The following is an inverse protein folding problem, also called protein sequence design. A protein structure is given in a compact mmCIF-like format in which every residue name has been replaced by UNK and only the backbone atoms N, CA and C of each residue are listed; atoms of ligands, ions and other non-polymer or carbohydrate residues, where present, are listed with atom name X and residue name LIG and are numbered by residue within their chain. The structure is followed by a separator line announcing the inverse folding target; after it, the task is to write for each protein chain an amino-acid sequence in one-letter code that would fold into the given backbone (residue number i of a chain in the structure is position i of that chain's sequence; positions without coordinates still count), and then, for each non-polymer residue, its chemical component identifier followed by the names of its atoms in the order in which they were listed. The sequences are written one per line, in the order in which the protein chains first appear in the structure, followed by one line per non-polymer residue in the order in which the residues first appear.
data_IF_027136221506
#
_entry.id   IF_027136221506
#
_cell.length_a   1.000
_cell.length_b   1.000
_cell.length_c   1.000
_cell.angle_alpha   90.00
_cell.angle_beta   90.00
_cell.angle_gamma   90.00
#
_symmetry.space_group_name_H-M   'P 1'
#
loop_
_entity.id
_entity.type
_entity.pdbx_description
1 polymer ?
#
# COMPACT_ATOMS: atom_id res chain seq x y z
N UNK A 1 12.71 14.17 22.02
CA UNK A 1 11.62 13.12 22.10
C UNK A 1 10.85 13.39 20.92
N UNK A 2 10.73 12.84 19.67
CA UNK A 2 9.74 13.10 18.61
C UNK A 2 8.52 11.79 19.04
N UNK A 3 7.38 12.51 19.01
CA UNK A 3 6.15 11.02 19.21
C UNK A 3 6.07 11.44 18.04
N UNK A 4 6.24 10.13 17.49
CA UNK A 4 5.45 9.22 16.52
C UNK A 4 4.25 8.73 16.44
N UNK A 5 3.03 9.76 15.60
CA UNK A 5 1.31 9.25 15.81
C UNK A 5 1.51 8.21 15.00
N UNK A 6 1.01 7.13 15.57
CA UNK A 6 0.47 6.16 14.93
C UNK A 6 -1.31 6.52 14.74
N UNK A 7 -1.63 6.65 13.42
CA UNK A 7 -2.93 6.82 13.53
C UNK A 7 -3.64 5.20 13.01
N UNK A 8 -4.42 4.25 13.66
CA UNK A 8 -5.44 3.74 13.12
C UNK A 8 -6.73 4.08 12.53
N UNK A 9 -7.11 4.02 11.17
CA UNK A 9 -7.64 4.30 10.47
C UNK A 9 -9.11 3.77 10.16
N UNK A 10 -9.10 2.99 11.65
CA UNK A 10 -10.41 2.28 11.94
C UNK A 10 -11.11 2.84 12.85
N UNK A 11 -10.90 4.38 13.56
CA UNK A 11 -11.97 5.05 13.89
C UNK A 11 -13.22 5.57 13.35
N UNK A 12 -14.59 5.01 13.33
CA UNK A 12 -15.88 5.63 13.02
C UNK A 12 -16.28 6.87 13.30
N UNK A 13 -16.37 8.20 12.94
CA UNK A 13 -17.43 9.02 13.49
C UNK A 13 -18.24 9.42 12.36
N UNK A 14 -19.14 9.30 12.51
CA UNK A 14 -20.84 8.98 11.81
C UNK A 14 -21.27 10.66 11.50
N UNK A 15 -21.01 11.96 10.62
CA UNK A 15 -22.03 12.81 10.58
C UNK A 15 -22.71 13.03 9.33
N UNK A 16 -23.93 13.41 9.24
CA UNK A 16 -24.95 12.78 7.73
C UNK A 16 -24.50 14.13 7.02
N UNK A 17 -25.15 14.33 5.99
CA UNK A 17 -24.80 14.69 4.50
C UNK A 17 -25.63 15.89 4.53
N UNK A 18 -25.59 17.32 4.33
CA UNK A 18 -26.59 18.00 3.68
C UNK A 18 -25.95 18.55 2.28
N UNK A 19 -26.81 18.54 1.43
CA UNK A 19 -26.88 18.81 0.03
C UNK A 19 -27.00 20.71 -0.23
N UNK A 20 -25.85 20.74 -1.10
CA UNK A 20 -25.80 22.01 -2.10
C UNK A 20 -24.73 21.80 -2.70
N UNK A 21 -24.90 22.12 -3.94
CA UNK A 21 -24.10 23.30 -5.19
C UNK A 21 -22.52 22.24 -5.32
N UNK A 22 -22.76 21.97 -6.68
CA UNK A 22 -21.44 20.99 -7.37
C UNK A 22 -20.56 22.81 -7.51
N UNK A 23 -19.27 22.92 -7.54
CA UNK A 23 -18.36 23.24 -8.22
C UNK A 23 -17.40 22.67 -8.70
N UNK A 24 -17.23 21.97 -10.31
CA UNK A 24 -16.04 20.92 -10.51
C UNK A 24 -14.58 21.26 -9.94
N UNK A 25 -14.58 21.18 -8.49
CA UNK A 25 -13.23 20.95 -7.88
C UNK A 25 -13.05 18.78 -8.18
N UNK A 26 -11.97 18.73 -8.32
CA UNK A 26 -12.01 17.24 -8.52
C UNK A 26 -11.68 16.58 -7.38
N UNK A 27 -12.30 15.54 -6.96
CA UNK A 27 -12.81 15.09 -5.89
C UNK A 27 -11.34 15.28 -4.60
N UNK A 28 -11.95 15.87 -3.66
CA UNK A 28 -10.57 16.01 -2.53
C UNK A 28 -10.65 14.34 -2.11
N UNK A 29 -9.20 14.09 -1.91
CA UNK A 29 -8.94 12.69 -1.46
C UNK A 29 -9.71 12.29 -0.23
N UNK A 30 -10.29 10.89 0.02
CA UNK A 30 -10.90 10.70 1.06
C UNK A 30 -9.84 10.66 2.61
N UNK A 31 -9.00 10.56 2.17
CA UNK A 31 -7.36 10.94 3.45
C UNK A 31 -6.56 11.94 3.12
N UNK A 32 -6.55 12.75 3.57
CA UNK A 32 -5.56 14.48 3.08
C UNK A 32 -4.54 14.14 4.45
N UNK A 33 -3.44 14.20 4.31
CA UNK A 33 -2.24 14.39 5.82
C UNK A 33 -0.91 15.67 5.29
N UNK A 34 -0.85 16.29 6.11
CA UNK A 34 0.17 17.45 6.09
C UNK A 34 1.12 16.81 6.87
N UNK A 35 2.32 16.86 6.46
CA UNK A 35 3.78 16.48 7.15
C UNK A 35 4.69 17.65 7.10
N UNK A 36 4.56 18.48 7.99
CA UNK A 36 5.42 19.93 8.77
C UNK A 36 7.00 19.46 9.03
N UNK A 37 7.71 20.37 9.10
CA UNK A 37 8.74 19.90 8.97
C UNK A 37 9.56 18.74 10.83
N UNK A 38 10.34 18.11 10.14
CA UNK A 38 11.03 17.34 11.00
C UNK A 38 10.09 16.11 11.27
N UNK A 39 8.29 16.18 11.33
CA UNK A 39 7.58 15.27 11.63
C UNK A 39 7.69 13.76 10.93
N UNK A 40 7.12 12.93 11.13
CA UNK A 40 6.78 11.22 11.01
C UNK A 40 5.97 10.89 10.95
N UNK A 41 5.42 10.85 9.64
CA UNK A 41 3.83 10.19 9.35
C UNK A 41 3.96 8.22 9.17
N UNK A 42 3.47 7.71 9.93
CA UNK A 42 3.31 6.07 9.94
C UNK A 42 1.81 5.84 9.46
N UNK A 43 1.99 5.22 8.37
CA UNK A 43 0.20 4.62 7.87
C UNK A 43 0.07 3.02 7.40
N UNK A 44 -1.02 2.28 8.22
CA UNK A 44 -0.66 1.19 7.95
C UNK A 44 -2.41 0.74 7.33
N UNK A 45 -2.47 0.33 6.44
CA UNK A 45 -3.66 -0.15 5.66
C UNK A 45 -3.68 -1.79 5.43
N UNK A 46 -4.60 -2.28 6.11
CA UNK A 46 -5.10 -3.83 5.80
C UNK A 46 -6.82 -3.78 5.10
N UNK A 47 -6.58 -4.59 4.02
CA UNK A 47 -7.70 -5.11 3.73
C UNK A 47 -7.83 -6.47 3.47
N UNK A 48 -9.06 -6.99 4.13
CA UNK A 48 -9.23 -8.66 4.46
C UNK A 48 -10.61 -9.09 3.61
N UNK A 49 -10.43 -10.85 3.26
CA UNK A 49 -11.08 -11.47 2.42
C UNK A 49 -12.31 -10.48 2.64
N UNK A 50 -13.77 -10.58 1.55
CA UNK A 50 -15.03 -10.28 1.95
C UNK A 50 -15.10 -8.83 1.86
N UNK A 51 -13.82 -7.72 1.79
CA UNK A 51 -14.14 -6.40 1.71
C UNK A 51 -13.45 -5.64 -0.06
N UNK A 52 -14.58 -5.13 0.06
CA UNK A 52 -14.32 -4.08 -1.00
C UNK A 52 -13.89 -2.54 -0.75
N UNK A 53 -13.08 -2.14 -1.15
CA UNK A 53 -12.17 -0.79 -0.69
C UNK A 53 -12.22 -0.02 -1.56
N UNK A 54 -12.23 0.84 -1.76
CA UNK A 54 -11.67 2.47 -2.47
C UNK A 54 -11.01 3.67 -1.71
N UNK A 55 -9.37 3.87 -1.57
CA UNK A 55 -9.00 4.64 -1.08
C UNK A 55 -7.87 5.41 -1.47
N UNK A 56 -8.50 6.67 -1.57
CA UNK A 56 -7.49 7.70 -1.89
C UNK A 56 -7.35 8.38 -0.71
N UNK A 57 -5.53 8.39 -0.79
CA UNK A 57 -4.47 8.85 -0.12
C UNK A 57 -3.67 9.84 -0.52
N UNK A 58 -3.59 11.35 0.01
CA UNK A 58 -3.20 12.16 -0.71
C UNK A 58 -1.71 12.33 1.08
N UNK A 59 -0.43 12.63 0.48
CA UNK A 59 0.53 13.07 1.46
C UNK A 59 1.59 14.42 0.77
N UNK A 60 1.12 15.55 2.06
CA UNK A 60 1.74 16.63 1.46
C UNK A 60 3.15 16.76 2.35
N UNK A 61 4.62 16.39 1.97
CA UNK A 61 5.50 16.66 2.86
C UNK A 61 5.82 18.28 2.67
N UNK A 62 5.34 18.90 3.21
CA UNK A 62 5.59 20.79 3.65
C UNK A 62 6.50 21.33 4.03
N UNK A 63 7.44 20.48 4.94
CA UNK A 63 8.62 21.27 6.35
C UNK A 63 10.16 20.06 5.71
N UNK A 64 10.98 20.77 5.59
CA UNK A 64 12.36 19.89 5.59
C UNK A 64 12.54 18.69 6.69
N UNK A 65 12.69 17.71 6.43
CA UNK A 65 13.14 16.81 6.98
C UNK A 65 11.89 15.86 7.21
N UNK A 66 10.92 16.22 6.81
CA UNK A 66 9.27 16.01 6.71
C UNK A 66 9.37 14.36 6.55
N UNK A 67 9.02 13.14 6.70
CA UNK A 67 9.21 11.26 6.19
C UNK A 67 7.49 11.37 6.83
N UNK A 68 7.39 10.53 5.79
CA UNK A 68 6.12 9.42 5.18
C UNK A 68 6.58 7.99 5.07
N UNK A 69 6.09 7.12 6.08
CA UNK A 69 5.83 5.89 5.37
C UNK A 69 4.19 5.05 5.80
N UNK A 70 4.33 4.95 4.31
CA UNK A 70 2.76 3.91 4.36
C UNK A 70 3.00 2.28 4.10
N UNK A 71 2.38 1.50 4.74
CA UNK A 71 2.26 -0.40 4.46
C UNK A 71 1.37 -0.41 4.04
N UNK A 72 0.84 -1.06 3.18
CA UNK A 72 -0.47 -1.75 2.72
C UNK A 72 -0.54 -3.15 2.75
N UNK A 73 -1.14 -4.07 3.03
CA UNK A 73 -1.52 -4.94 2.86
C UNK A 73 -2.91 -5.63 2.29
N UNK A 74 -3.27 -6.40 1.44
CA UNK A 74 -4.78 -6.63 0.84
C UNK A 74 -4.30 -8.00 0.64
N UNK A 75 -5.87 -9.06 1.00
CA UNK A 75 -5.77 -10.53 0.65
C UNK A 75 -7.89 -10.35 -0.24
N UNK A 76 -7.51 -10.62 -1.63
CA UNK A 76 -8.85 -11.10 -2.13
C UNK A 76 -9.00 -12.36 -2.52
N UNK A 77 -10.58 -12.73 -2.62
CA UNK A 77 -10.18 -14.93 -2.20
C UNK A 77 -11.86 -14.49 -3.23
N UNK A 78 -12.16 -14.25 -3.47
CA UNK A 78 -13.68 -14.07 -4.34
C UNK A 78 -13.60 -13.20 -5.57
N UNK A 79 -14.71 -11.76 -5.26
CA UNK A 79 -14.69 -11.01 -6.56
C UNK A 79 -14.57 -9.46 -5.77
N UNK A 80 -14.17 -9.28 -4.65
CA UNK A 80 -14.03 -8.40 -4.24
C UNK A 80 -13.19 -7.61 -4.72
N UNK A 81 -13.53 -5.95 -5.01
CA UNK A 81 -12.76 -4.86 -5.36
C UNK A 81 -12.00 -3.42 -4.68
N UNK A 82 -10.57 -4.19 -4.67
CA UNK A 82 -9.68 -3.46 -3.77
C UNK A 82 -8.81 -2.10 -4.98
N UNK A 83 -9.20 -1.02 -4.20
CA UNK A 83 -8.38 0.48 -5.70
C UNK A 83 -7.08 1.12 -4.26
N UNK A 84 -6.11 1.22 -4.52
CA UNK A 84 -5.44 1.98 -3.93
C UNK A 84 -5.04 3.81 -5.03
N UNK A 85 -5.56 4.79 -4.58
CA UNK A 85 -4.69 5.89 -4.92
C UNK A 85 -3.57 6.48 -4.39
N UNK A 86 -3.14 6.85 -4.52
CA UNK A 86 -1.57 7.41 -3.56
C UNK A 86 -1.31 8.35 -4.30
N UNK A 87 -1.51 9.71 -3.37
CA UNK A 87 -0.52 10.92 -4.22
C UNK A 87 -0.02 10.85 -2.72
N UNK A 88 1.81 11.36 -3.29
CA UNK A 88 2.85 11.42 -2.09
C UNK A 88 3.18 12.57 -2.81
N UNK A 89 3.43 13.81 -2.10
CA UNK A 89 3.87 15.09 -2.85
C UNK A 89 5.39 15.44 -1.89
N UNK A 90 6.24 15.63 -2.69
CA UNK A 90 7.72 16.60 -1.82
C UNK A 90 7.96 17.79 -2.04
N UNK A 91 7.65 18.70 -1.27
CA UNK A 91 7.70 19.90 -1.62
C UNK A 91 8.85 20.59 -0.88
N UNK A 92 9.02 20.35 -0.11
CA UNK A 92 10.54 20.75 0.68
C UNK A 92 11.38 19.94 0.55
N UNK A 93 13.11 19.81 1.02
CA UNK A 93 14.34 19.54 0.79
C UNK A 93 14.15 18.56 1.86
N UNK A 94 15.03 17.73 1.69
CA UNK A 94 15.42 16.35 2.12
C UNK A 94 14.66 15.60 2.63
N UNK A 95 13.19 15.70 2.15
CA UNK A 95 12.24 14.77 2.63
C UNK A 95 12.77 13.46 2.07
N UNK A 96 11.73 11.85 2.95
CA UNK A 96 11.74 11.03 3.25
C UNK A 96 10.09 10.13 2.67
N UNK A 97 10.07 10.15 1.83
CA UNK A 97 8.85 8.70 1.93
C UNK A 97 9.17 7.23 1.38
N UNK A 98 8.67 6.45 1.51
CA UNK A 98 8.32 4.64 1.52
C UNK A 98 6.67 4.43 1.30
N UNK A 99 6.55 3.74 0.65
CA UNK A 99 5.42 3.23 0.44
C UNK A 99 5.90 1.58 -0.10
N UNK A 100 5.42 0.52 0.38
CA UNK A 100 5.09 -1.17 0.42
C UNK A 100 4.24 -1.29 0.18
N UNK A 101 3.90 -1.66 -0.64
CA UNK A 101 1.80 -2.24 -0.67
C UNK A 101 2.44 -3.60 -1.57
N UNK A 102 2.08 -4.61 -0.56
CA UNK A 102 2.18 -6.63 -0.81
C UNK A 102 0.69 -7.04 -1.15
N UNK A 103 0.04 -7.47 -1.93
CA UNK A 103 -1.59 -8.07 -2.03
C UNK A 103 -1.24 -9.66 -2.84
N UNK A 104 -2.13 -10.08 -2.08
CA UNK A 104 -3.10 -11.49 -2.51
C UNK A 104 -3.72 -11.64 -3.16
N UNK A 105 -4.25 -11.63 -4.80
CA UNK A 105 -5.23 -11.90 -5.26
C UNK A 105 -5.97 -13.12 -5.57
N UNK A 106 -7.16 -13.77 -5.31
CA UNK A 106 -7.70 -15.03 -5.59
C UNK A 106 -9.17 -14.52 -6.47
N UNK A 107 -9.60 -16.14 -6.48
CA UNK A 107 -11.08 -15.99 -7.52
C UNK A 107 -11.15 -14.77 -8.47
N UNK A 108 -11.57 -13.97 -8.57
CA UNK A 108 -12.40 -12.84 -9.26
C UNK A 108 -11.92 -11.60 -9.32
N UNK A 109 -11.47 -11.57 -8.13
CA UNK A 109 -11.15 -10.10 -7.37
C UNK A 109 -10.18 -9.35 -8.57
N UNK A 110 -10.42 -8.42 -8.09
CA UNK A 110 -10.20 -7.10 -8.99
C UNK A 110 -8.81 -6.29 -8.46
N UNK A 111 -7.51 -6.07 -8.47
CA UNK A 111 -7.47 -4.76 -7.56
C UNK A 111 -6.16 -3.60 -8.49
N UNK A 112 -6.90 -2.95 -7.97
CA UNK A 112 -5.83 -1.62 -8.77
C UNK A 112 -5.30 -0.61 -7.98
N UNK A 113 -4.20 -0.26 -8.12
CA UNK A 113 -3.23 0.53 -7.64
C UNK A 113 -2.53 1.70 -8.38
N UNK A 114 -3.14 2.43 -8.52
CA UNK A 114 -2.35 3.93 -8.82
C UNK A 114 -1.99 4.94 -7.75
N UNK A 115 -0.32 5.18 -8.01
CA UNK A 115 0.52 5.57 -6.87
C UNK A 115 1.98 6.65 -7.74
N UNK A 116 1.15 8.13 -7.33
CA UNK A 116 2.11 8.92 -7.84
C UNK A 116 2.61 9.37 -6.77
N UNK A 117 4.69 9.73 -7.00
CA UNK A 117 5.44 10.70 -6.44
C UNK A 117 5.69 11.49 -7.21
N UNK A 118 5.45 13.09 -6.51
CA UNK A 118 5.52 14.09 -7.03
C UNK A 118 6.52 15.14 -5.93
N UNK A 119 7.76 15.66 -7.00
CA UNK A 119 9.08 15.86 -6.43
C UNK A 119 8.60 17.36 -7.29
N UNK A 120 8.18 18.58 -6.18
CA UNK A 120 8.81 19.54 -6.22
C UNK A 120 10.57 20.17 -6.78
N UNK A 121 10.31 21.48 -8.16
CA UNK A 121 11.60 21.65 -8.04
C UNK A 121 12.94 22.44 -6.82
N UNK A 122 11.92 22.76 -6.17
CA UNK A 122 12.50 23.43 -4.61
C UNK A 122 13.16 21.99 -3.76
N UNK A 123 12.52 20.75 -3.71
CA UNK A 123 12.52 19.43 -3.01
C UNK A 123 13.64 18.76 -3.02
N UNK A 124 14.85 19.22 -2.82
CA UNK A 124 16.31 18.89 -3.28
C UNK A 124 16.45 18.06 -1.97
N UNK A 125 17.44 16.42 -2.11
CA UNK A 125 18.01 15.62 -1.03
C UNK A 125 16.50 15.33 -0.69
N UNK A 126 15.53 14.89 -1.66
CA UNK A 126 14.56 14.03 -1.56
C UNK A 126 14.81 12.73 -1.56
N UNK A 127 14.26 11.58 -0.85
CA UNK A 127 14.80 10.25 -0.95
C UNK A 127 12.96 9.55 -0.93
N UNK A 128 12.60 8.93 -2.19
CA UNK A 128 11.50 8.78 -2.42
C UNK A 128 11.02 7.00 -2.97
N UNK A 129 10.61 6.76 -2.44
CA UNK A 129 10.74 4.93 -2.66
C UNK A 129 9.12 4.41 -2.85
N UNK A 130 8.57 3.79 -4.03
CA UNK A 130 7.37 3.08 -4.01
C UNK A 130 7.41 1.96 -4.69
N UNK A 131 7.06 0.75 -3.77
CA UNK A 131 6.69 -0.50 -4.12
C UNK A 131 5.47 -1.40 -4.22
N UNK A 132 5.02 -1.61 -5.23
CA UNK A 132 3.73 -2.76 -4.88
C UNK A 132 3.76 -4.02 -5.90
N UNK A 133 3.85 -5.34 -4.57
CA UNK A 133 3.58 -6.32 -5.24
C UNK A 133 3.00 -7.29 -4.99
N UNK A 134 2.32 -8.37 -6.02
CA UNK A 134 1.33 -8.77 -5.96
C UNK A 134 1.90 -10.45 -6.03
N UNK A 135 0.50 -10.85 -5.45
CA UNK A 135 0.67 -12.86 -6.07
C UNK A 135 -0.51 -12.59 -6.29
N UNK A 136 -1.19 -13.74 -7.79
CA UNK A 136 -1.97 -14.14 -8.21
C UNK A 136 -2.25 -15.11 -8.30
N UNK A 137 -3.31 -15.86 -7.52
CA UNK A 137 -3.87 -17.41 -7.50
C UNK A 137 -4.27 -17.53 -7.84
N UNK A 138 -4.90 -17.12 -8.63
CA UNK A 138 -6.26 -17.84 -10.05
C UNK A 138 -6.29 -17.19 -11.73
N UNK A 139 -6.29 -17.53 -12.60
CA UNK A 139 -6.46 -16.68 -13.70
C UNK A 139 -7.56 -15.77 -14.11
N UNK A 140 -8.76 -15.97 -13.34
CA UNK A 140 -9.50 -14.61 -13.27
C UNK A 140 -9.42 -13.67 -12.72
N UNK A 141 -8.53 -13.85 -11.43
CA UNK A 141 -8.39 -12.29 -10.69
C UNK A 141 -7.17 -11.61 -11.56
N UNK A 142 -7.75 -10.21 -11.46
CA UNK A 142 -7.11 -9.21 -12.00
C UNK A 142 -6.41 -8.21 -11.39
N UNK A 143 -4.88 -8.19 -11.50
CA UNK A 143 -3.66 -7.15 -10.87
C UNK A 143 -3.46 -5.84 -12.11
N UNK A 144 -3.96 -4.83 -11.27
CA UNK A 144 -3.38 -3.30 -12.24
C UNK A 144 -2.38 -2.99 -11.41
N UNK A 145 -1.70 -2.22 -11.99
CA UNK A 145 -0.76 -1.51 -10.80
C UNK A 145 -0.02 -0.60 -11.90
N UNK A 146 -0.17 0.84 -11.37
CA UNK A 146 0.12 1.94 -12.19
C UNK A 146 1.40 2.74 -11.39
N UNK A 147 2.31 2.80 -11.39
CA UNK A 147 2.99 3.46 -10.50
C UNK A 147 3.80 4.56 -11.51
N UNK A 148 3.53 5.58 -10.82
CA UNK A 148 3.94 7.08 -11.49
C UNK A 148 5.36 7.94 -10.59
N UNK A 149 5.87 9.04 -11.51
CA UNK A 149 7.26 9.60 -10.93
C UNK A 149 6.90 10.42 -11.78
N UNK A 150 7.10 11.66 -10.79
CA UNK A 150 6.57 13.08 -11.93
C UNK A 150 8.06 14.16 -10.73
N UNK A 151 9.19 14.11 -11.25
CA UNK A 151 10.25 14.92 -10.38
C UNK A 151 10.81 15.61 -10.84
N UNK A 152 10.81 16.96 -10.43
CA UNK A 152 11.29 18.52 -10.93
C UNK A 152 12.43 18.70 -10.67
N UNK A 153 12.99 18.03 -9.56
CA UNK A 153 14.40 18.39 -8.62
C UNK A 153 15.87 17.69 -9.52
N UNK A 154 16.83 18.14 -9.08
CA UNK A 154 17.79 16.99 -9.83
C UNK A 154 18.95 16.53 -8.88
N UNK A 155 19.10 17.10 -7.76
CA UNK A 155 19.73 16.16 -6.67
C UNK A 155 18.90 15.18 -6.16
N UNK A 156 18.30 14.21 -6.55
CA UNK A 156 17.06 13.79 -5.71
C UNK A 156 17.70 11.90 -5.92
N UNK A 157 16.76 10.89 -5.03
CA UNK A 157 16.80 9.75 -4.69
C UNK A 157 15.20 9.23 -4.99
N UNK A 158 15.23 8.74 -6.27
CA UNK A 158 13.62 8.36 -6.49
C UNK A 158 13.40 7.10 -7.23
N UNK A 159 12.72 6.25 -6.50
CA UNK A 159 12.68 5.08 -7.46
C UNK A 159 11.09 4.01 -7.22
N UNK A 160 10.90 3.19 -8.22
CA UNK A 160 9.36 2.85 -7.76
C UNK A 160 9.21 0.83 -8.31
N UNK A 161 8.96 0.62 -7.99
CA UNK A 161 8.67 -0.88 -8.28
C UNK A 161 7.69 -1.58 -8.10
N UNK A 162 7.16 -2.12 -9.35
CA UNK A 162 6.02 -2.79 -9.29
C UNK A 162 6.04 -4.08 -9.40
N UNK A 163 5.30 -5.34 -9.16
CA UNK A 163 5.63 -6.60 -9.18
C UNK A 163 4.53 -6.98 -9.79
N UNK A 164 3.91 -7.92 -10.56
CA UNK A 164 2.57 -9.06 -10.79
C UNK A 164 2.94 -10.61 -10.56
N UNK A 165 2.60 -11.31 -10.01
CA UNK A 165 3.66 -12.83 -10.19
C UNK A 165 2.76 -13.59 -9.70
N UNK A 166 2.80 -15.14 -9.88
CA UNK A 166 2.42 -16.33 -9.04
C UNK A 166 3.61 -16.64 -7.93
N UNK A 167 2.95 -17.64 -7.18
CA UNK A 167 3.99 -18.62 -6.37
C UNK A 167 4.93 -19.23 -6.96
N UNK A 168 6.11 -19.53 -6.49
CA UNK A 168 7.31 -19.95 -6.99
C UNK A 168 7.30 -21.14 -7.07
N UNK A 169 7.19 -21.75 -8.31
CA UNK A 169 7.01 -23.17 -8.33
C UNK A 169 7.85 -24.07 -7.65
N UNK A 170 9.41 -23.69 -7.87
CA UNK A 170 10.33 -24.55 -7.60
C UNK A 170 10.32 -24.75 -6.05
N UNK A 171 10.17 -23.44 -5.46
CA UNK A 171 9.94 -23.49 -4.14
C UNK A 171 9.11 -24.37 -3.46
N UNK A 172 8.04 -24.29 -4.41
CA UNK A 172 7.04 -25.26 -4.05
C UNK A 172 7.35 -26.58 -4.05
N UNK A 173 7.74 -27.43 -4.97
CA UNK A 173 8.40 -28.25 -5.18
C UNK A 173 9.78 -28.65 -4.04
N UNK A 174 10.33 -27.60 -3.65
CA UNK A 174 11.49 -27.75 -3.04
C UNK A 174 11.15 -28.22 -1.45
N UNK A 175 9.84 -27.54 -0.96
CA UNK A 175 9.36 -27.56 0.34
C UNK A 175 8.54 -28.92 0.36
N UNK A 176 7.95 -29.73 -0.64
CA UNK A 176 7.06 -30.91 -0.93
C UNK A 176 8.22 -31.63 -0.65
N UNK A 177 9.52 -31.98 -1.51
CA UNK A 177 10.41 -32.88 -1.71
C UNK A 177 10.91 -33.45 -0.20
N UNK A 178 10.94 -32.04 0.80
CA UNK A 178 11.03 -32.20 2.30
C UNK A 178 10.03 -32.69 3.47
N UNK A 179 8.99 -33.02 2.49
CA UNK A 179 7.80 -33.79 3.29
C UNK A 179 6.76 -32.67 3.47
N UNK A 180 6.40 -31.45 3.35
CA UNK A 180 5.52 -30.50 3.74
C UNK A 180 4.72 -30.37 2.92
N UNK A 181 3.12 -30.70 3.29
CA UNK A 181 1.80 -30.27 2.51
C UNK A 181 2.11 -29.19 1.65
N UNK A 182 1.69 -29.49 0.41
CA UNK A 182 1.38 -28.52 -0.50
C UNK A 182 0.36 -27.39 -0.09
N UNK A 183 -0.64 -27.54 0.94
CA UNK A 183 -1.08 -26.33 0.95
C UNK A 183 -0.33 -25.40 2.50
N UNK A 184 0.44 -25.97 2.95
CA UNK A 184 1.22 -25.79 4.34
C UNK A 184 2.32 -25.34 3.45
N UNK A 185 3.29 -25.55 2.41
CA UNK A 185 4.19 -24.91 1.32
C UNK A 185 3.82 -23.81 0.68
N UNK A 186 2.24 -23.62 0.32
CA UNK A 186 1.74 -22.57 -0.16
C UNK A 186 1.79 -21.31 0.80
N UNK A 187 0.92 -21.80 1.93
CA UNK A 187 0.37 -20.48 3.03
C UNK A 187 1.86 -19.94 3.37
N UNK A 188 2.66 -20.99 3.72
CA UNK A 188 4.42 -20.29 3.88
C UNK A 188 5.09 -19.14 2.99
N UNK A 189 4.89 -20.07 1.77
CA UNK A 189 5.36 -18.63 0.82
C UNK A 189 3.99 -17.29 0.72
N UNK A 190 2.96 -17.67 0.82
CA UNK A 190 2.23 -16.39 1.17
C UNK A 190 2.77 -15.44 2.28
N UNK A 191 3.16 -15.87 3.65
CA UNK A 191 3.16 -15.40 4.84
C UNK A 191 4.24 -14.49 4.28
N UNK A 192 5.03 -15.27 4.02
CA UNK A 192 6.82 -15.13 4.05
C UNK A 192 6.87 -13.89 2.81
N UNK A 193 5.82 -13.46 1.65
CA UNK A 193 5.91 -12.65 0.97
C UNK A 193 5.12 -11.25 1.45
N UNK A 194 4.24 -11.93 2.57
CA UNK A 194 3.39 -10.64 3.23
C UNK A 194 4.35 -10.03 4.70
N UNK A 195 5.00 -10.69 5.10
CA UNK A 195 5.70 -10.56 6.37
C UNK A 195 6.38 -9.02 6.53
N UNK A 196 7.02 -7.95 5.55
CA UNK A 196 7.03 -7.05 5.48
C UNK A 196 6.06 -5.64 6.00
N UNK A 197 4.49 -6.23 5.50
CA UNK A 197 4.00 -5.47 5.29
C UNK A 197 2.37 -6.06 6.52
N UNK A 198 2.95 -6.80 7.53
CA UNK A 198 1.97 -7.47 8.33
C UNK A 198 2.44 -6.36 9.69
N UNK A 199 0.95 -6.12 10.21
CA UNK A 199 1.06 -4.96 11.51
C UNK A 199 1.53 -5.96 12.50
N UNK A 200 2.46 -5.67 13.53
CA UNK A 200 2.74 -6.38 14.40
C UNK A 200 1.16 -6.43 15.02
N UNK A 201 1.28 -7.92 16.21
CA UNK A 201 0.20 -8.43 16.77
C UNK A 201 -0.76 -8.58 16.16
N UNK A 202 -0.77 -8.41 14.53
CA UNK A 202 -1.92 -8.99 13.80
C UNK A 202 -1.51 -10.34 12.69
N UNK A 203 -0.85 -10.84 12.73
CA UNK A 203 -0.21 -12.16 12.64
C UNK A 203 -0.90 -13.32 12.29
N UNK A 204 -1.38 -13.40 13.46
CA UNK A 204 -2.89 -14.47 13.48
C UNK A 204 -3.72 -14.37 12.77
N UNK A 205 -4.15 -13.28 12.84
CA UNK A 205 -5.44 -12.70 11.94
C UNK A 205 -5.25 -12.71 10.74
N UNK A 206 -4.29 -12.36 9.83
CA UNK A 206 -3.77 -12.42 8.90
C UNK A 206 -3.40 -14.04 8.31
N UNK A 207 -2.82 -14.48 8.89
CA UNK A 207 -2.47 -16.06 9.08
C UNK A 207 -3.79 -16.79 8.85
N UNK A 208 -4.81 -16.46 9.22
CA UNK A 208 -6.18 -17.15 9.61
C UNK A 208 -6.71 -16.64 7.89
N UNK A 209 -6.36 -15.36 7.56
CA UNK A 209 -7.27 -15.24 6.57
C UNK A 209 -6.64 -15.77 5.31
N UNK A 210 -4.79 -15.80 5.09
CA UNK A 210 -4.43 -16.41 4.22
C UNK A 210 -4.68 -17.60 3.99
N UNK A 211 -5.01 -18.56 4.96
CA UNK A 211 -5.70 -20.28 5.11
C UNK A 211 -6.83 -20.11 4.40
N UNK A 212 -7.51 -19.18 4.20
CA UNK A 212 -8.84 -19.07 3.91
C UNK A 212 -9.24 -18.81 2.23
N UNK A 213 -7.87 -18.25 1.72
CA UNK A 213 -7.87 -18.30 0.00
C UNK A 213 -7.18 -19.64 -0.75
#
# INVERSE_FOLDING_TARGET
MGHGHYIDPFCHSERPLSHSERSEESPRPEESYVVQAGEKLELQYVVLPGESRDIELSVDLQGPGAEAHIKGLYLCGAEEKVRFRVLMHHRAPGCRSTQLFNGIAGGKAQVRFDGTIVVAPDAQQTEAYQENHNIVLTPEAKVETKPQLEIYADDVKCSHGATVGQLNPDELFYMRSRGIPESEARLLQMLSFLSPVIPAGREAEIEAAVRGL
#
